data_IF_142571171687
#
_entry.id   IF_142571171687
#
_cell.length_a   1.000
_cell.length_b   1.000
_cell.length_c   1.000
_cell.angle_alpha   90.00
_cell.angle_beta   90.00
_cell.angle_gamma   90.00
#
_symmetry.space_group_name_H-M   'P 1'
#
loop_
_entity.id
_entity.type
_entity.pdbx_description
1 polymer ?
#
# COMPACT_ATOMS: atom_id res chain seq x y z
N UNK A 1 -13.10 -27.95 -6.03
CA UNK A 1 -11.98 -27.72 -5.20
C UNK A 1 -11.10 -26.17 -5.43
N UNK A 2 -10.74 -26.45 -6.68
CA UNK A 2 -9.48 -25.26 -7.17
C UNK A 2 -10.19 -23.85 -7.33
N UNK A 3 -11.97 -23.75 -7.70
CA UNK A 3 -12.43 -22.90 -7.70
C UNK A 3 -12.68 -22.19 -6.02
N UNK A 4 -13.14 -23.22 -5.01
CA UNK A 4 -13.00 -22.64 -3.78
C UNK A 4 -11.48 -21.79 -3.10
N UNK A 5 -10.55 -22.77 -3.70
CA UNK A 5 -9.03 -22.04 -3.30
C UNK A 5 -8.66 -21.11 -4.12
N UNK A 6 -9.57 -20.56 -5.31
CA UNK A 6 -9.11 -19.74 -5.94
C UNK A 6 -9.50 -18.46 -5.66
N UNK A 7 -11.22 -18.67 -4.34
CA UNK A 7 -11.61 -17.72 -4.49
C UNK A 7 -11.26 -17.26 -3.41
N UNK A 8 -10.97 -18.18 -2.26
CA UNK A 8 -10.61 -17.65 -1.04
C UNK A 8 -8.95 -16.98 -1.08
N UNK A 9 -7.95 -17.08 -2.02
CA UNK A 9 -6.80 -16.72 -2.19
C UNK A 9 -7.13 -15.26 -2.80
N UNK A 10 -8.41 -14.82 -3.37
CA UNK A 10 -8.35 -13.85 -4.07
C UNK A 10 -9.08 -12.75 -3.19
N UNK A 11 -9.76 -13.44 -2.40
CA UNK A 11 -10.91 -13.19 -1.40
C UNK A 11 -9.62 -12.06 -0.35
N UNK A 12 -8.83 -12.79 0.61
CA UNK A 12 -7.95 -12.68 1.34
C UNK A 12 -7.11 -11.74 0.87
N UNK A 13 -6.75 -11.02 -0.53
CA UNK A 13 -6.28 -9.82 -1.51
C UNK A 13 -7.14 -8.94 -1.47
N UNK A 14 -8.32 -9.22 -1.50
CA UNK A 14 -8.82 -7.98 -1.99
C UNK A 14 -9.35 -7.13 -0.60
N UNK A 15 -9.95 -7.84 0.49
CA UNK A 15 -9.72 -7.56 1.93
C UNK A 15 -8.77 -6.70 2.53
N UNK A 16 -7.27 -7.25 1.94
CA UNK A 16 -6.33 -6.26 2.42
C UNK A 16 -6.64 -4.93 1.49
N UNK A 17 -6.89 -5.07 0.04
CA UNK A 17 -6.32 -3.88 -0.69
C UNK A 17 -7.83 -2.97 -0.81
N UNK A 18 -8.91 -3.64 -0.23
CA UNK A 18 -10.22 -2.74 0.44
C UNK A 18 -9.99 -2.22 1.68
N UNK A 19 -9.34 -2.69 2.47
CA UNK A 19 -8.83 -1.66 3.87
C UNK A 19 -7.95 -0.50 3.12
N UNK A 20 -6.92 -1.28 2.56
CA UNK A 20 -6.25 0.12 1.97
C UNK A 20 -6.75 1.33 1.42
N UNK A 21 -7.92 0.64 0.36
CA UNK A 21 -8.29 1.61 -0.28
C UNK A 21 -9.56 3.02 0.40
N UNK A 22 -10.31 1.59 1.62
CA UNK A 22 -10.83 3.09 2.61
C UNK A 22 -9.76 4.17 3.50
N UNK A 23 -8.16 3.57 3.99
CA UNK A 23 -7.58 4.45 4.20
C UNK A 23 -6.81 5.92 3.14
N UNK A 24 -6.45 5.24 2.12
CA UNK A 24 -6.74 6.15 1.05
C UNK A 24 -7.13 7.14 0.68
N UNK A 25 -8.62 6.87 0.89
CA UNK A 25 -10.04 7.39 0.86
C UNK A 25 -9.91 9.10 2.04
N UNK A 26 -8.99 8.91 2.75
CA UNK A 26 -9.52 9.70 4.06
C UNK A 26 -9.05 11.03 3.66
N UNK A 27 -9.99 12.16 3.91
CA UNK A 27 -9.59 13.32 3.62
C UNK A 27 -8.57 14.31 4.26
N UNK A 28 -8.65 13.52 5.90
CA UNK A 28 -7.09 13.97 6.27
C UNK A 28 -6.34 13.41 6.36
N UNK A 29 -5.66 12.12 5.47
CA UNK A 29 -4.61 11.40 5.38
C UNK A 29 -3.19 12.61 4.36
N UNK A 30 -2.64 12.08 4.83
CA UNK A 30 -1.38 12.97 4.48
C UNK A 30 -0.35 12.43 3.64
N UNK A 31 0.59 12.62 2.66
CA UNK A 31 1.68 12.26 2.00
C UNK A 31 2.28 10.96 2.57
N UNK A 32 2.78 11.25 3.90
CA UNK A 32 3.43 10.76 4.34
C UNK A 32 2.71 8.87 5.28
N UNK A 33 1.65 9.35 5.93
CA UNK A 33 0.67 8.38 6.16
C UNK A 33 0.83 7.66 5.09
N UNK A 34 0.18 8.09 3.62
CA UNK A 34 -0.24 7.05 2.62
C UNK A 34 0.62 6.61 2.02
N UNK A 35 1.93 7.01 2.00
CA UNK A 35 3.16 6.01 1.89
C UNK A 35 3.70 4.91 3.24
N UNK A 36 3.66 4.97 4.01
CA UNK A 36 3.60 4.24 5.35
C UNK A 36 2.30 2.67 4.65
N UNK A 37 1.21 3.27 4.77
CA UNK A 37 0.07 2.02 4.46
C UNK A 37 0.47 1.31 3.57
N UNK A 38 0.83 2.10 2.43
CA UNK A 38 0.60 1.10 0.60
C UNK A 38 2.58 0.07 1.21
N UNK A 39 3.19 1.16 2.17
CA UNK A 39 4.37 -0.03 2.21
C UNK A 39 4.24 -0.98 3.09
N UNK A 40 3.02 -0.79 4.18
CA UNK A 40 2.60 -2.03 5.00
C UNK A 40 1.90 -2.76 4.36
N UNK A 41 1.15 -2.44 3.34
CA UNK A 41 0.58 -3.05 2.59
C UNK A 41 1.09 -4.34 1.61
N UNK A 42 2.50 -3.85 0.95
CA UNK A 42 3.17 -4.62 -0.05
C UNK A 42 4.22 -5.51 1.59
N UNK A 43 3.79 -5.60 2.26
CA UNK A 43 4.93 -6.24 3.88
C UNK A 43 3.94 -7.45 3.82
N UNK A 44 2.66 -7.06 3.98
CA UNK A 44 1.80 -7.93 4.20
C UNK A 44 1.83 -8.96 3.34
N UNK A 45 1.71 -8.45 1.86
CA UNK A 45 1.80 -9.59 0.95
C UNK A 45 2.94 -10.27 0.75
N UNK A 46 4.11 -9.56 1.02
CA UNK A 46 5.24 -10.25 0.67
C UNK A 46 5.15 -11.43 1.71
N UNK A 47 4.55 -11.05 3.15
CA UNK A 47 4.56 -12.47 4.18
C UNK A 47 3.36 -13.53 3.64
N UNK A 48 2.45 -13.15 3.14
CA UNK A 48 1.28 -13.94 2.29
C UNK A 48 2.29 -14.52 1.33
N UNK A 49 3.08 -15.01 1.00
CA UNK A 49 3.79 -15.55 -0.27
C UNK A 49 4.46 -16.97 0.55
N UNK A 50 4.65 -17.08 1.66
CA UNK A 50 4.64 -17.98 2.84
C UNK A 50 3.76 -18.14 3.96
N UNK A 51 3.07 -17.35 3.92
CA UNK A 51 1.81 -17.31 5.07
C UNK A 51 0.59 -17.65 4.51
N UNK A 52 -0.21 -18.49 4.48
CA UNK A 52 -1.47 -18.35 4.03
C UNK A 52 -2.75 -17.39 5.13
N UNK A 53 -3.05 -16.90 3.93
CA UNK A 53 -4.38 -15.44 4.23
C UNK A 53 -5.68 -16.55 5.26
N UNK A 54 -6.38 -15.87 5.70
CA UNK A 54 -7.43 -16.66 6.72
C UNK A 54 -8.29 -17.10 5.71
N UNK A 55 -9.09 -17.13 5.16
CA UNK A 55 -10.00 -17.79 3.63
C UNK A 55 -9.00 -18.22 3.25
N UNK A 56 -8.15 -18.57 3.22
CA UNK A 56 -7.17 -19.53 2.11
C UNK A 56 -6.67 -20.67 3.54
N UNK A 57 -6.24 -20.65 4.20
CA UNK A 57 -6.59 -21.67 5.67
C UNK A 57 -7.95 -22.38 5.87
N UNK A 58 -9.05 -21.80 5.50
CA UNK A 58 -10.31 -22.28 6.08
C UNK A 58 -10.87 -22.71 4.65
N UNK A 59 -10.09 -22.47 3.38
CA UNK A 59 -10.86 -23.19 1.87
C UNK A 59 -9.60 -24.46 2.26
N UNK A 60 -8.44 -24.24 2.31
CA UNK A 60 -7.80 -25.37 2.66
C UNK A 60 -8.55 -26.65 3.47
N UNK A 61 -8.73 -26.58 4.80
CA UNK A 61 -9.67 -27.14 5.41
C UNK A 61 -10.81 -27.64 4.66
N UNK A 62 -11.86 -26.83 4.22
CA UNK A 62 -12.55 -27.18 3.52
C UNK A 62 -12.74 -28.57 2.02
N UNK A 63 -11.26 -27.91 1.86
CA UNK A 63 -11.23 -28.93 0.16
C UNK A 63 -10.83 -30.34 0.90
N UNK A 64 -10.06 -30.20 1.82
CA UNK A 64 -9.67 -31.68 2.63
C UNK A 64 -10.24 -32.35 3.08
N UNK A 65 -11.62 -31.81 3.18
CA UNK A 65 -13.06 -32.35 3.69
C UNK A 65 -13.75 -32.35 2.95
N UNK A 66 -13.69 -32.20 1.54
CA UNK A 66 -14.40 -32.34 -0.01
C UNK A 66 -15.86 -31.63 0.33
N UNK A 67 -16.10 -30.32 1.37
CA UNK A 67 -16.89 -29.91 1.91
C UNK A 67 -16.71 -29.03 2.24
N UNK A 68 -17.30 -27.41 1.44
CA UNK A 68 -17.18 -26.24 1.97
C UNK A 68 -18.56 -25.65 2.44
N UNK A 69 -18.60 -25.35 3.62
CA UNK A 69 -20.12 -25.29 4.66
C UNK A 69 -21.04 -26.74 4.16
N UNK A 70 -21.96 -26.51 3.55
CA UNK A 70 -23.19 -27.65 3.42
C UNK A 70 -22.86 -27.95 1.76
N UNK A 71 -22.16 -27.36 1.44
CA UNK A 71 -21.68 -28.06 -0.21
C UNK A 71 -20.79 -29.25 -0.59
N UNK A 72 -21.15 -30.08 -1.07
CA UNK A 72 -19.79 -31.20 -1.13
C UNK A 72 -19.11 -30.58 -2.71
N UNK A 73 -17.71 -30.42 -2.16
CA UNK A 73 -16.73 -30.00 -3.33
C UNK A 73 -16.32 -31.40 -4.49
N UNK A 74 -16.30 -31.29 -5.29
CA UNK A 74 -15.50 -31.91 -5.98
C UNK A 74 -14.88 -31.27 -7.34
N UNK A 75 -13.92 -32.34 -7.76
CA UNK A 75 -12.80 -32.15 -8.72
C UNK A 75 -12.62 -31.76 -9.84
N UNK A 76 -12.17 -30.51 -10.59
CA UNK A 76 -12.91 -30.47 -11.74
C UNK A 76 -11.38 -30.35 -12.36
N UNK A 77 -10.60 -30.91 -13.35
CA UNK A 77 -9.46 -30.71 -14.04
C UNK A 77 -9.50 -28.87 -15.14
N UNK A 78 -10.88 -28.58 -14.92
CA UNK A 78 -10.81 -27.47 -16.42
C UNK A 78 -10.86 -26.15 -15.59
N UNK A 79 -10.62 -26.18 -14.21
CA UNK A 79 -10.45 -24.20 -13.82
C UNK A 79 -9.40 -24.30 -13.33
N UNK A 80 -8.15 -23.82 -14.14
CA UNK A 80 -6.50 -23.11 -13.94
C UNK A 80 -6.59 -22.87 -12.37
N UNK A 81 -5.50 -23.31 -11.69
CA UNK A 81 -4.82 -23.13 -10.45
C UNK A 81 -4.00 -21.76 -10.58
N UNK A 82 -4.45 -21.04 -9.67
CA UNK A 82 -3.89 -19.35 -9.30
C UNK A 82 -2.65 -19.82 -8.93
N UNK A 83 -1.04 -19.48 -8.92
CA UNK A 83 -0.18 -20.14 -8.12
C UNK A 83 0.18 -19.15 -7.22
N UNK A 84 -0.21 -19.48 -5.71
CA UNK A 84 -0.17 -18.61 -4.93
C UNK A 84 0.72 -17.27 -4.50
N UNK A 85 2.09 -18.05 -4.45
CA UNK A 85 3.59 -17.62 -4.42
C UNK A 85 3.20 -16.43 -5.30
N UNK A 86 3.41 -17.02 -6.59
CA UNK A 86 3.59 -16.04 -8.09
C UNK A 86 2.61 -14.90 -7.49
N UNK A 87 1.10 -15.15 -7.22
CA UNK A 87 -0.01 -14.09 -7.20
C UNK A 87 0.39 -12.90 -6.44
N UNK A 88 0.53 -13.77 -4.70
CA UNK A 88 1.10 -12.43 -3.97
C UNK A 88 2.28 -11.44 -4.25
N UNK A 89 3.30 -12.16 -4.82
CA UNK A 89 4.92 -11.53 -5.32
C UNK A 89 4.07 -10.69 -6.25
N UNK A 90 3.39 -10.80 -7.80
CA UNK A 90 2.78 -9.79 -8.85
C UNK A 90 2.17 -8.60 -7.61
N UNK A 91 1.39 -8.88 -6.64
CA UNK A 91 0.95 -7.95 -6.58
C UNK A 91 1.36 -6.82 -5.45
N UNK A 92 2.90 -7.53 -4.34
CA UNK A 92 3.56 -6.89 -3.75
C UNK A 92 4.35 -6.19 -4.73
N UNK A 93 4.61 -6.31 -5.98
CA UNK A 93 5.68 -6.35 -6.71
C UNK A 93 4.92 -4.54 -7.84
N UNK A 94 3.49 -4.80 -7.96
CA UNK A 94 3.14 -3.43 -8.78
C UNK A 94 2.33 -2.78 -7.54
N UNK A 95 2.83 -2.66 -6.21
CA UNK A 95 2.29 -1.88 -5.66
C UNK A 95 4.05 -1.05 -5.17
N UNK A 96 4.67 -2.02 -5.04
CA UNK A 96 6.23 -1.34 -4.94
C UNK A 96 6.73 -0.72 -6.73
N UNK A 97 6.10 -0.63 -7.37
CA UNK A 97 6.29 -0.29 -8.71
C UNK A 97 5.64 1.59 -8.53
N UNK A 98 4.50 1.33 -8.07
CA UNK A 98 4.16 2.64 -7.97
C UNK A 98 4.44 3.37 -6.75
N UNK A 99 5.20 3.07 -6.21
CA UNK A 99 5.93 4.06 -4.98
C UNK A 99 6.73 4.80 -5.66
N UNK A 100 6.93 6.34 -4.88
CA UNK A 100 7.99 7.02 -5.24
C UNK A 100 9.56 6.78 -4.97
N UNK A 101 9.47 5.61 -4.59
CA UNK A 101 11.34 4.96 -4.17
C UNK A 101 11.73 4.26 -5.31
N UNK A 102 10.10 3.64 -6.15
CA UNK A 102 11.15 2.36 -6.70
C UNK A 102 11.89 2.33 -8.10
N UNK A 103 12.16 3.53 -8.46
CA UNK A 103 13.34 3.91 -9.25
C UNK A 103 14.36 4.63 -9.21
N UNK A 104 15.43 5.69 -9.32
CA UNK A 104 16.71 6.03 -9.42
C UNK A 104 16.59 7.04 -8.67
N UNK A 105 14.98 7.36 -8.46
CA UNK A 105 14.61 8.26 -7.03
C UNK A 105 14.52 8.00 -5.90
N UNK A 106 15.25 6.87 -5.46
CA UNK A 106 15.45 6.50 -3.94
C UNK A 106 15.90 7.80 -3.14
N UNK A 107 16.99 8.79 -3.90
CA UNK A 107 17.58 9.93 -2.70
C UNK A 107 16.36 10.51 -2.90
N UNK A 108 16.01 11.18 -4.53
CA UNK A 108 14.91 11.90 -4.37
C UNK A 108 13.77 11.73 -3.60
N UNK A 109 13.17 10.94 -3.40
CA UNK A 109 11.75 10.33 -2.19
C UNK A 109 12.38 10.95 -0.87
N UNK A 110 13.53 9.97 -0.56
CA UNK A 110 14.10 11.00 0.81
C UNK A 110 13.60 12.31 1.20
N UNK A 111 14.81 12.93 -0.60
CA UNK A 111 14.61 14.49 -0.12
C UNK A 111 12.87 15.08 -0.58
N UNK A 112 11.96 14.58 -1.23
CA UNK A 112 10.25 14.88 -1.05
C UNK A 112 9.85 15.01 0.27
N UNK A 113 9.96 13.52 1.26
CA UNK A 113 9.75 13.20 2.58
C UNK A 113 9.99 14.15 3.59
N UNK A 114 10.97 14.35 2.87
CA UNK A 114 11.58 15.37 4.41
C UNK A 114 11.28 16.77 4.11
N UNK A 115 11.05 16.86 3.13
CA UNK A 115 10.43 18.50 2.39
C UNK A 115 8.81 18.34 3.20
N UNK A 116 8.39 17.38 2.73
CA UNK A 116 6.94 17.65 3.11
C UNK A 116 6.59 17.52 5.01
N UNK A 117 7.46 16.84 5.20
CA UNK A 117 7.50 17.12 6.83
C UNK A 117 7.59 18.46 7.81
N UNK A 118 8.25 19.39 6.60
CA UNK A 118 7.90 20.98 7.23
C UNK A 118 6.58 21.66 7.53
N UNK A 119 5.67 20.52 6.31
CA UNK A 119 3.89 21.13 6.20
C UNK A 119 3.07 20.44 7.45
N UNK A 120 3.83 19.57 8.00
CA UNK A 120 2.78 18.98 9.04
C UNK A 120 3.95 19.11 10.82
N UNK A 121 2.95 19.90 11.64
CA UNK A 121 3.75 20.25 12.77
C UNK A 121 4.33 19.32 13.53
N UNK A 122 3.74 18.04 13.31
CA UNK A 122 4.00 16.62 14.66
C UNK A 122 5.44 16.44 13.68
N UNK A 123 6.04 16.70 12.68
CA UNK A 123 7.43 16.46 12.74
C UNK A 123 8.67 17.80 13.20
N UNK A 124 7.81 18.93 13.52
CA UNK A 124 8.38 20.16 13.51
C UNK A 124 10.10 19.87 15.08
N UNK A 125 11.12 20.56 14.98
CA UNK A 125 11.37 20.76 16.14
C UNK A 125 11.19 21.59 16.92
N UNK A 126 11.64 21.38 18.41
CA UNK A 126 11.14 22.06 19.53
C UNK A 126 11.70 23.52 19.21
N UNK A 127 12.61 24.11 18.77
CA UNK A 127 13.89 25.33 18.96
C UNK A 127 13.56 25.61 16.89
N UNK A 128 12.63 26.47 16.34
CA UNK A 128 12.19 27.00 15.08
C UNK A 128 12.73 28.36 14.92
N UNK A 129 13.70 28.53 13.76
CA UNK A 129 13.78 29.82 13.18
C UNK A 129 12.10 30.17 12.81
N UNK A 130 11.83 31.45 12.97
CA UNK A 130 11.11 32.19 11.92
C UNK A 130 10.75 32.15 10.78
N UNK A 131 11.90 31.46 9.92
CA UNK A 131 11.96 31.28 8.27
C UNK A 131 11.88 29.90 8.66
N UNK A 132 11.76 28.93 8.94
CA UNK A 132 12.19 27.51 9.13
C UNK A 132 10.69 26.79 8.34
N UNK A 133 11.60 26.01 7.62
CA UNK A 133 10.81 25.52 6.25
C UNK A 133 10.61 26.17 4.87
N UNK A 134 10.98 27.76 4.93
CA UNK A 134 10.73 28.23 3.58
C UNK A 134 11.15 27.59 2.47
N UNK A 135 12.68 27.54 2.42
CA UNK A 135 13.17 26.67 1.50
C UNK A 135 12.66 25.41 0.72
N UNK A 136 12.14 24.40 1.98
CA UNK A 136 11.90 23.07 1.72
C UNK A 136 10.20 23.57 0.86
N UNK A 137 9.40 24.17 1.00
CA UNK A 137 7.96 24.80 0.77
C UNK A 137 8.44 24.98 -0.29
N UNK A 138 9.65 25.75 -0.69
CA UNK A 138 9.59 26.34 -1.76
C UNK A 138 9.51 25.37 -3.20
N UNK A 139 10.51 24.44 -2.86
CA UNK A 139 11.15 23.06 -3.72
C UNK A 139 9.78 22.43 -3.60
N UNK A 140 9.00 22.20 -2.65
CA UNK A 140 7.86 21.46 -2.87
C UNK A 140 6.44 22.38 -3.90
N UNK A 141 6.78 23.65 -3.85
CA UNK A 141 5.83 24.76 -4.72
C UNK A 141 6.53 24.36 -5.94
N UNK A 142 7.72 24.31 -6.22
CA UNK A 142 8.40 24.35 -7.71
C UNK A 142 7.89 22.64 -8.07
N UNK A 143 8.03 21.89 -7.23
CA UNK A 143 7.83 20.68 -7.75
C UNK A 143 6.71 20.07 -8.24
N UNK A 144 5.34 20.40 -7.28
CA UNK A 144 4.05 20.80 -7.96
C UNK A 144 3.44 21.34 -8.51
N UNK A 145 4.57 22.43 -9.47
CA UNK A 145 4.06 23.42 -10.35
C UNK A 145 2.99 23.98 -9.80
N UNK A 146 2.86 24.25 -8.55
CA UNK A 146 1.55 25.48 -8.05
C UNK A 146 2.24 26.64 -7.68
N UNK A 147 1.18 27.66 -8.90
CA UNK A 147 1.62 28.60 -9.52
C UNK A 147 2.38 29.61 -8.55
N UNK A 148 3.48 30.40 -8.65
CA UNK A 148 4.20 31.63 -7.79
C UNK A 148 3.02 32.83 -7.84
N UNK A 149 2.28 33.06 -7.63
CA UNK A 149 1.95 34.16 -7.26
C UNK A 149 3.63 34.25 -5.93
N UNK A 150 4.18 35.04 -5.85
CA UNK A 150 5.40 35.68 -5.05
C UNK A 150 4.81 35.43 -3.60
N UNK A 151 5.22 34.26 -3.02
CA UNK A 151 5.22 34.36 -1.67
C UNK A 151 5.52 35.42 -1.07
N UNK A 152 4.39 36.18 -0.87
CA UNK A 152 4.87 37.45 -0.11
C UNK A 152 4.15 36.74 1.56
N UNK A 153 5.73 36.67 1.99
CA UNK A 153 6.01 36.03 3.29
C UNK A 153 6.26 37.32 3.95
N UNK A 154 5.19 38.14 3.78
CA UNK A 154 5.97 39.83 4.47
C UNK A 154 5.10 39.36 5.56
N UNK A 155 5.57 39.47 6.85
CA UNK A 155 5.57 40.33 8.29
C UNK A 155 6.65 39.93 9.37
#
# INVERSE_FOLDING_TARGET
>A
TTFVHNLALMFDALEELSDLSLQLQKSSLNLIQAHSDVTLLIKVFENRVENMGRRSVEAKIAIDDLMFQDVKLCVRSKIPSIPEKQFYRSLANNLTSRLLSSSNAAENYTKIMNDIKVIHPMYWPKDLSITYGECEIQRICDRFKISSSPLNIGF
#
